data_IF_341085742150
#
_entry.id   IF_341085742150
#
_cell.length_a   1.000
_cell.length_b   1.000
_cell.length_c   1.000
_cell.angle_alpha   90.00
_cell.angle_beta   90.00
_cell.angle_gamma   90.00
#
_symmetry.space_group_name_H-M   'P 1'
#
loop_
_entity.id
_entity.type
_entity.pdbx_description
1 polymer ?
#
# COMPACT_ATOMS: atom_id res chain seq x y z
N UNK A 1 -0.60 2.45 -20.64
CA UNK A 1 0.06 3.82 -20.95
C UNK A 1 0.93 4.15 -20.16
N UNK A 2 2.59 4.03 -20.47
CA UNK A 2 3.63 4.59 -19.45
C UNK A 2 3.22 5.70 -19.33
N UNK A 3 3.22 6.42 -17.97
CA UNK A 3 3.03 8.29 -17.36
C UNK A 3 4.53 8.80 -18.53
N UNK A 4 4.56 9.49 -18.74
CA UNK A 4 5.65 10.32 -19.18
C UNK A 4 6.30 11.29 -19.15
N UNK A 5 5.44 11.96 -18.09
CA UNK A 5 5.59 13.25 -17.80
C UNK A 5 4.88 13.42 -16.24
N UNK A 6 5.32 14.10 -15.39
CA UNK A 6 4.96 14.42 -14.18
C UNK A 6 3.72 14.93 -13.57
N UNK A 7 2.88 15.21 -14.48
CA UNK A 7 1.59 15.46 -14.74
C UNK A 7 0.50 14.62 -14.71
N UNK A 8 1.00 13.12 -15.26
CA UNK A 8 0.37 12.01 -15.48
C UNK A 8 0.41 10.94 -14.45
N UNK A 9 0.97 11.56 -12.85
CA UNK A 9 1.37 10.83 -11.98
C UNK A 9 0.01 10.65 -11.31
N UNK A 10 -0.59 9.65 -10.56
CA UNK A 10 -1.98 9.63 -9.56
C UNK A 10 -1.68 10.40 -8.39
N UNK A 11 -2.38 10.51 -7.94
CA UNK A 11 -2.21 11.60 -6.64
C UNK A 11 -2.89 10.58 -5.64
N UNK A 12 -3.48 8.69 -5.84
CA UNK A 12 -3.63 8.12 -5.15
C UNK A 12 -2.70 7.08 -5.62
N UNK A 13 -2.05 6.34 -4.60
CA UNK A 13 -1.62 5.06 -4.50
C UNK A 13 -1.87 4.11 -3.83
N UNK A 14 -0.94 2.68 -3.70
CA UNK A 14 -1.55 1.68 -2.80
C UNK A 14 -0.53 0.98 -2.03
N UNK A 15 -1.03 0.57 -0.94
CA UNK A 15 0.33 -0.49 -0.20
C UNK A 15 -0.47 -1.33 0.01
N UNK A 16 0.08 -2.84 -0.36
CA UNK A 16 0.03 -3.61 0.33
C UNK A 16 0.98 -4.40 1.45
N UNK A 17 0.42 -4.74 2.46
CA UNK A 17 0.46 -4.91 3.86
C UNK A 17 0.40 -6.36 4.51
N UNK A 18 1.08 -7.31 5.12
CA UNK A 18 0.32 -8.06 6.62
C UNK A 18 -0.56 -7.91 6.93
N UNK A 19 -1.44 -8.48 7.35
CA UNK A 19 -2.54 -7.97 8.65
C UNK A 19 -1.59 -7.62 9.88
N UNK A 20 -0.84 -8.28 10.57
CA UNK A 20 -0.22 -8.24 11.32
C UNK A 20 0.44 -6.13 11.63
N UNK A 21 1.16 -6.65 10.50
CA UNK A 21 1.73 -4.75 10.04
C UNK A 21 0.52 -3.30 9.92
N UNK A 22 -0.37 -3.73 9.20
CA UNK A 22 -1.87 -2.95 9.34
C UNK A 22 -2.13 -2.74 10.85
N UNK A 23 -2.42 -3.81 11.46
CA UNK A 23 -2.46 -3.87 12.82
C UNK A 23 -1.85 -3.11 13.65
N UNK A 24 -0.79 -3.23 13.32
CA UNK A 24 0.61 -2.76 14.11
C UNK A 24 0.31 -0.80 14.12
N UNK A 25 0.59 -0.62 12.93
CA UNK A 25 0.11 1.04 12.41
C UNK A 25 -1.06 1.35 13.05
N UNK A 26 -2.22 0.52 12.89
CA UNK A 26 -3.82 1.19 13.45
C UNK A 26 -4.14 1.47 15.08
N UNK A 27 -2.82 0.34 15.74
CA UNK A 27 -2.32 0.91 17.14
C UNK A 27 -1.21 1.65 17.72
N UNK A 28 -0.83 1.70 17.32
CA UNK A 28 0.16 2.52 17.49
C UNK A 28 -0.01 3.55 18.17
N UNK A 29 0.73 4.25 19.13
CA UNK A 29 0.62 5.68 19.82
C UNK A 29 0.73 6.61 18.14
N UNK A 30 -0.40 7.76 18.74
CA UNK A 30 -0.24 8.74 17.90
C UNK A 30 0.87 9.82 18.00
N UNK A 31 1.63 10.58 17.03
CA UNK A 31 2.45 11.42 16.81
C UNK A 31 1.95 12.93 15.93
N UNK A 32 2.66 13.72 16.58
CA UNK A 32 1.78 15.13 16.65
C UNK A 32 2.34 15.09 14.45
N UNK A 33 1.20 15.69 13.97
CA UNK A 33 1.35 15.59 12.62
C UNK A 33 2.23 17.40 12.27
N UNK A 34 3.43 17.34 10.99
CA UNK A 34 3.92 18.73 10.82
C UNK A 34 2.90 19.76 10.27
N UNK A 35 2.78 20.73 10.72
CA UNK A 35 1.82 21.78 10.14
C UNK A 35 0.47 21.46 10.59
N UNK A 36 0.11 20.29 11.49
CA UNK A 36 -1.61 20.18 11.99
C UNK A 36 -1.69 20.50 13.03
N UNK A 37 -2.79 20.40 13.50
CA UNK A 37 -3.07 20.46 14.94
C UNK A 37 -3.32 19.13 15.62
N UNK A 38 -3.38 18.25 14.58
CA UNK A 38 -4.17 16.29 14.72
C UNK A 38 -2.64 15.92 15.05
N UNK A 39 -3.21 14.80 15.55
CA UNK A 39 -2.36 13.43 16.32
C UNK A 39 -2.27 12.73 15.32
N UNK A 40 -1.87 11.50 14.53
CA UNK A 40 -2.49 10.70 14.21
C UNK A 40 -1.33 9.38 14.16
N UNK A 41 -1.52 7.88 14.05
CA UNK A 41 -0.68 7.04 13.83
C UNK A 41 0.20 6.86 12.32
N UNK A 42 1.29 7.35 12.59
CA UNK A 42 2.11 7.20 11.57
C UNK A 42 2.89 5.85 11.33
N UNK A 43 3.00 5.40 9.61
CA UNK A 43 3.32 4.51 9.24
C UNK A 43 4.73 4.79 8.64
N UNK A 44 5.66 4.04 9.35
CA UNK A 44 7.22 4.46 8.56
C UNK A 44 7.70 3.57 8.00
N UNK A 45 6.69 2.31 7.91
CA UNK A 45 7.33 1.49 6.56
C UNK A 45 7.04 -0.13 7.30
N UNK A 46 6.99 -1.15 6.31
CA UNK A 46 7.08 -2.81 6.84
C UNK A 46 8.78 -2.89 6.59
N UNK A 47 9.14 -4.09 7.04
CA UNK A 47 10.42 -4.70 7.57
C UNK A 47 11.50 -4.38 6.26
N UNK A 48 10.35 -4.95 4.75
CA UNK A 48 11.31 -4.40 3.77
C UNK A 48 11.78 -2.62 3.46
N UNK A 49 11.02 -2.19 3.67
CA UNK A 49 10.60 -0.20 3.86
C UNK A 49 11.58 0.28 4.62
N UNK A 50 11.67 -0.18 5.97
CA UNK A 50 12.44 0.35 6.80
C UNK A 50 14.50 0.13 6.50
N UNK A 51 14.52 -1.19 5.87
CA UNK A 51 15.43 -1.94 5.38
C UNK A 51 15.93 -1.12 4.04
N UNK A 52 14.92 -0.68 3.29
CA UNK A 52 15.16 -0.17 1.84
C UNK A 52 15.83 1.57 2.47
N UNK A 53 15.17 2.21 3.29
CA UNK A 53 15.26 3.73 3.71
C UNK A 53 13.62 4.37 2.94
N UNK A 54 13.12 3.93 2.71
CA UNK A 54 11.74 4.62 2.06
C UNK A 54 10.25 3.35 1.79
N UNK A 55 9.30 4.20 2.03
CA UNK A 55 7.76 3.27 1.83
C UNK A 55 8.02 3.11 0.37
N UNK A 56 7.83 2.04 -0.30
CA UNK A 56 7.51 1.19 -1.33
C UNK A 56 5.89 1.60 -1.42
N UNK A 57 5.15 2.50 -2.45
CA UNK A 57 3.75 2.33 -3.07
C UNK A 57 3.69 2.00 -4.60
N UNK A 58 2.55 1.75 -5.24
CA UNK A 58 2.41 1.00 -6.15
C UNK A 58 1.26 2.23 -6.46
N UNK A 59 0.78 2.19 -7.77
CA UNK A 59 -0.59 2.65 -8.67
C UNK A 59 -1.32 1.32 -8.69
N UNK A 60 -2.23 1.89 -9.10
CA UNK A 60 -3.72 0.54 -9.22
C UNK A 60 -3.07 -0.54 -9.98
N UNK A 61 -2.67 0.08 -11.77
CA UNK A 61 -1.84 -1.01 -12.63
C UNK A 61 -0.56 -1.42 -12.21
N UNK A 62 -0.16 -1.08 -10.91
CA UNK A 62 1.39 -1.56 -10.55
C UNK A 62 1.09 -2.73 -9.81
N UNK A 63 -0.06 -2.93 -9.17
CA UNK A 63 -0.34 -3.51 -7.49
C UNK A 63 -0.52 -4.48 -7.30
N UNK A 64 -1.44 -5.65 -8.82
CA UNK A 64 -1.05 -6.77 -9.21
C UNK A 64 0.05 -7.28 -9.60
N UNK A 65 0.90 -6.66 -10.25
CA UNK A 65 2.43 -7.08 -10.82
C UNK A 65 3.21 -7.14 -9.26
N UNK A 66 2.84 -6.55 -8.16
CA UNK A 66 3.86 -6.68 -6.99
C UNK A 66 2.93 -7.08 -6.16
N UNK A 67 1.80 -7.67 -5.73
CA UNK A 67 1.13 -8.77 -5.10
C UNK A 67 1.88 -9.84 -5.95
N UNK A 68 2.01 -10.04 -7.23
CA UNK A 68 2.23 -11.47 -7.52
C UNK A 68 3.82 -11.73 -7.40
N UNK A 69 4.82 -10.93 -7.40
CA UNK A 69 6.09 -11.09 -7.32
C UNK A 69 7.15 -11.51 -6.27
N UNK A 70 5.62 -10.72 -4.88
CA UNK A 70 6.54 -10.42 -3.17
C UNK A 70 5.02 -10.90 -2.58
N UNK A 71 4.18 -11.32 -2.71
CA UNK A 71 2.83 -11.32 -1.84
C UNK A 71 1.87 -12.89 -2.17
N UNK A 72 2.50 -12.98 -3.44
CA UNK A 72 1.42 -14.35 -4.33
C UNK A 72 1.44 -15.75 -3.55
N UNK A 73 2.96 -15.80 -2.90
CA UNK A 73 2.93 -16.99 -1.36
C UNK A 73 2.67 -16.69 -0.42
N UNK A 74 2.11 -15.96 0.05
CA UNK A 74 1.42 -15.20 1.30
C UNK A 74 0.19 -15.45 1.16
N UNK A 75 -0.66 -15.96 0.45
CA UNK A 75 -2.02 -15.99 0.06
C UNK A 75 -2.47 -17.63 0.27
N UNK A 76 -3.84 -17.66 1.34
CA UNK A 76 -4.15 -19.19 0.69
C UNK A 76 -4.44 -19.41 -0.21
N UNK A 77 -3.97 -20.44 -0.88
CA UNK A 77 -4.08 -21.40 -2.04
C UNK A 77 -4.99 -20.53 -3.19
N UNK A 78 -4.58 -19.87 -4.31
CA UNK A 78 -5.34 -20.42 -5.52
C UNK A 78 -5.15 -21.73 -6.26
N UNK A 79 -6.55 -22.02 -6.74
CA UNK A 79 -6.15 -23.13 -6.94
C UNK A 79 -5.20 -23.28 -8.81
N UNK A 80 -4.80 -24.05 -8.55
CA UNK A 80 -3.69 -24.25 -9.99
C UNK A 80 -4.78 -24.84 -10.83
N UNK A 81 -3.84 -24.08 -12.23
CA UNK A 81 -5.07 -24.69 -13.42
C UNK A 81 -5.50 -25.86 -13.73
N UNK A 82 -4.98 -26.56 -12.65
CA UNK A 82 -6.14 -27.95 -12.29
C UNK A 82 -6.97 -28.11 -11.62
N UNK A 83 -7.85 -27.06 -10.62
CA UNK A 83 -8.32 -27.02 -9.47
C UNK A 83 -8.08 -27.76 -8.68
N UNK A 84 -6.94 -27.78 -8.23
CA UNK A 84 -5.99 -28.69 -7.13
C UNK A 84 -5.61 -27.14 -5.79
N UNK A 85 -6.31 -27.03 -4.91
CA UNK A 85 -5.42 -26.08 -3.51
C UNK A 85 -4.22 -26.78 -3.80
N UNK A 86 -3.40 -25.60 -3.63
CA UNK A 86 -1.79 -25.42 -3.34
C UNK A 86 -1.75 -25.64 -1.86
N UNK A 87 -1.46 -25.87 -1.00
CA UNK A 87 -0.98 -25.58 0.07
C UNK A 87 -0.31 -24.50 0.31
N UNK A 88 -0.49 -23.32 0.95
CA UNK A 88 0.49 -22.16 1.00
C UNK A 88 1.70 -22.96 1.96
N UNK A 89 2.79 -22.71 1.28
CA UNK A 89 3.77 -22.61 2.21
C UNK A 89 4.39 -21.72 2.87
N UNK A 90 3.66 -20.51 3.12
CA UNK A 90 4.31 -19.83 3.77
C UNK A 90 3.17 -18.85 5.04
N UNK A 91 2.51 -19.90 5.45
CA UNK A 91 1.68 -19.84 6.92
C UNK A 91 0.32 -19.57 6.89
N UNK A 92 -0.14 -18.90 5.71
CA UNK A 92 -1.61 -18.28 5.54
C UNK A 92 -1.66 -16.73 6.17
N UNK A 93 -0.47 -16.02 6.09
CA UNK A 93 -1.14 -14.57 6.98
C UNK A 93 -2.15 -13.75 6.02
N UNK A 94 -2.82 -13.52 6.82
CA UNK A 94 -3.95 -12.63 5.68
C UNK A 94 -2.91 -11.01 5.11
N UNK A 95 -3.51 -10.67 3.53
CA UNK A 95 -2.97 -9.26 3.07
C UNK A 95 -3.77 -8.41 3.81
N UNK A 96 -3.33 -6.83 3.29
CA UNK A 96 -4.41 -6.07 3.66
C UNK A 96 -3.59 -4.81 2.65
N UNK A 97 -5.12 -3.94 2.33
CA UNK A 97 -4.55 -3.15 0.17
C UNK A 97 -4.99 -1.86 1.44
N UNK A 98 -4.47 -1.07 1.48
CA UNK A 98 -4.41 0.01 1.49
C UNK A 98 -4.49 1.06 0.42
N UNK A 99 -5.38 2.06 0.38
CA UNK A 99 -6.04 3.18 -0.31
C UNK A 99 -4.89 4.75 0.04
N UNK A 100 -4.36 5.27 -0.48
CA UNK A 100 -3.18 5.83 0.51
C UNK A 100 -3.73 7.45 -1.00
N UNK A 101 -3.85 8.51 -0.23
CA UNK A 101 -3.75 10.11 -0.99
C UNK A 101 -2.29 10.33 -0.93
N UNK A 102 -1.39 10.63 -1.76
CA UNK A 102 -0.26 11.45 -1.86
C UNK A 102 -0.45 12.51 -1.05
N UNK A 103 -0.99 13.26 -1.14
CA UNK A 103 -1.17 14.92 -0.77
C UNK A 103 -1.26 15.24 0.70
N UNK A 104 -1.69 13.89 1.11
CA UNK A 104 -1.89 13.73 2.64
C UNK A 104 -0.74 12.31 3.30
N UNK A 105 0.52 12.19 2.27
CA UNK A 105 1.58 11.76 3.01
C UNK A 105 2.80 12.79 3.90
N UNK A 106 3.50 12.58 4.60
CA UNK A 106 4.39 12.82 5.80
C UNK A 106 5.71 12.96 5.12
N UNK A 107 6.62 13.77 4.59
CA UNK A 107 7.89 13.48 3.82
C UNK A 107 7.89 13.51 2.61
N UNK A 108 8.95 13.37 2.14
CA UNK A 108 8.81 13.99 0.45
C UNK A 108 8.42 12.63 -0.50
N UNK A 109 7.96 12.49 -0.98
CA UNK A 109 7.26 11.91 -2.36
C UNK A 109 8.20 11.54 -3.26
N UNK A 110 8.85 10.71 -3.80
CA UNK A 110 9.69 10.87 -5.26
C UNK A 110 9.13 9.92 -6.04
N UNK A 111 8.83 9.34 -7.29
CA UNK A 111 9.06 8.60 -8.18
C UNK A 111 10.26 8.36 -8.84
N UNK A 112 10.27 7.00 -8.88
CA UNK A 112 11.86 6.52 -9.41
C UNK A 112 11.38 5.52 -10.19
N UNK A 113 12.42 5.19 -11.65
CA UNK A 113 12.19 3.86 -12.28
C UNK A 113 12.78 2.75 -11.39
N UNK A 114 11.83 1.92 -11.62
CA UNK A 114 12.35 0.74 -11.27
C UNK A 114 12.93 -0.38 -12.77
N UNK A 115 13.90 -0.31 -13.04
CA UNK A 115 14.62 -0.72 -13.97
C UNK A 115 14.20 -2.37 -14.75
N UNK A 116 14.25 -2.75 -13.55
CA UNK A 116 13.27 -4.57 -13.91
C UNK A 116 11.94 -4.09 -14.16
N UNK A 117 11.41 -3.03 -14.24
CA UNK A 117 9.93 -3.48 -14.90
C UNK A 117 9.72 -2.06 -16.13
N UNK A 118 10.50 -1.21 -15.95
CA UNK A 118 10.35 -0.25 -16.86
C UNK A 118 9.06 1.13 -16.37
N UNK A 119 9.10 0.69 -15.32
CA UNK A 119 8.28 1.89 -14.92
C UNK A 119 8.56 2.81 -13.77
N UNK A 120 7.69 3.58 -13.19
CA UNK A 120 8.16 4.74 -12.11
C UNK A 120 7.14 4.12 -10.83
N UNK A 121 8.03 3.61 -9.57
CA UNK A 121 7.08 3.67 -8.38
C UNK A 121 7.00 4.75 -7.32
N UNK A 122 6.28 5.06 -6.43
CA UNK A 122 6.10 6.13 -5.38
C UNK A 122 7.43 6.03 -4.24
N UNK A 123 7.66 6.28 -4.08
CA UNK A 123 8.03 5.85 -2.52
C UNK A 123 8.09 7.33 -1.40
N UNK A 124 8.15 7.03 -0.40
CA UNK A 124 8.08 8.22 0.48
C UNK A 124 9.53 8.27 1.43
N UNK A 125 9.65 9.08 1.37
CA UNK A 125 11.01 9.04 2.25
C UNK A 125 10.86 10.46 3.53
N UNK A 126 11.71 10.50 4.60
CA UNK A 126 11.70 11.56 5.68
C UNK A 126 10.66 11.51 6.12
N UNK A 127 9.68 10.49 6.50
CA UNK A 127 8.42 10.58 6.94
C UNK A 127 7.33 9.45 7.13
N UNK A 128 6.28 9.71 6.68
CA UNK A 128 5.23 8.16 6.92
C UNK A 128 3.83 8.48 6.60
N UNK A 129 3.24 7.47 6.82
CA UNK A 129 1.70 7.72 6.17
C UNK A 129 0.54 7.90 7.79
N UNK A 130 0.14 8.66 7.76
CA UNK A 130 -1.00 9.25 8.94
C UNK A 130 -2.32 8.45 8.73
N UNK A 131 -2.70 8.09 9.82
CA UNK A 131 -4.05 7.23 9.78
C UNK A 131 -4.79 8.40 11.01
N UNK A 132 -6.02 8.32 10.73
CA UNK A 132 -6.81 9.12 11.79
C UNK A 132 -8.14 8.11 11.67
N UNK A 133 -8.60 7.42 12.93
CA UNK A 133 -9.72 6.72 12.65
C UNK A 133 -11.09 7.62 12.00
N UNK A 134 -11.88 7.20 10.94
CA UNK A 134 -12.63 7.69 10.22
C UNK A 134 -13.97 8.67 11.65
N UNK A 135 -13.96 7.91 12.27
CA UNK A 135 -15.02 8.21 13.53
C UNK A 135 -14.75 9.62 13.96
N UNK A 136 -13.21 10.19 14.03
CA UNK A 136 -12.46 10.80 15.20
C UNK A 136 -12.41 12.30 14.20
N UNK A 137 -12.14 13.07 14.77
CA UNK A 137 -12.03 14.84 14.71
C UNK A 137 -10.58 14.71 14.09
N UNK A 138 -10.50 15.39 12.32
CA UNK A 138 -9.21 15.44 11.98
C UNK A 138 -9.18 14.10 10.75
N UNK A 139 -10.16 13.67 10.94
CA UNK A 139 -10.17 12.48 9.58
C UNK A 139 -9.63 12.86 8.32
N UNK A 140 -9.99 13.95 8.37
CA UNK A 140 -9.65 14.60 6.64
C UNK A 140 -8.25 14.73 6.73
N UNK A 141 -7.54 14.83 7.68
CA UNK A 141 -5.81 14.59 7.62
C UNK A 141 -5.41 13.43 7.58
N UNK A 142 -6.31 12.02 7.47
CA UNK A 142 -6.11 10.73 7.06
C UNK A 142 -5.44 10.78 5.42
N UNK A 143 -4.52 9.79 5.45
CA UNK A 143 -3.61 9.59 4.30
C UNK A 143 -4.51 8.43 3.62
N UNK A 144 -4.95 7.55 4.28
CA UNK A 144 -5.65 6.72 4.17
C UNK A 144 -6.94 6.64 3.53
N UNK A 145 -7.06 6.36 2.55
CA UNK A 145 -8.45 6.87 1.81
C UNK A 145 -9.76 5.38 1.83
N UNK A 146 -8.74 4.04 1.99
CA UNK A 146 -9.98 2.94 2.02
C UNK A 146 -8.89 1.56 2.20
N UNK A 147 -9.41 0.65 2.74
CA UNK A 147 -8.84 -0.57 3.42
C UNK A 147 -9.64 -1.54 2.68
N UNK A 148 -8.92 -2.64 2.15
CA UNK A 148 -9.46 -4.28 1.82
C UNK A 148 -8.73 -5.22 2.74
N UNK A 149 -8.92 -5.74 3.41
CA UNK A 149 -8.81 -6.82 4.31
C UNK A 149 -8.59 -8.19 4.16
N UNK A 150 -7.95 -9.05 4.36
CA UNK A 150 -8.33 -10.91 4.10
C UNK A 150 -8.72 -11.12 2.67
N UNK A 151 -9.26 -12.62 2.26
CA UNK A 151 -9.40 -13.19 1.54
C UNK A 151 -9.11 -12.73 0.30
N UNK A 152 -10.04 -11.39 0.38
CA UNK A 152 -10.71 -10.63 -0.50
C UNK A 152 -9.28 -9.83 -1.53
N UNK A 153 -8.27 -9.44 -0.49
CA UNK A 153 -6.82 -8.69 -0.83
C UNK A 153 -6.18 -10.46 -2.41
N UNK A 154 -6.30 -10.47 -2.96
CA UNK A 154 -5.94 -10.99 -4.04
C UNK A 154 -6.27 -10.22 -5.87
N UNK A 155 -5.26 -11.15 -6.62
CA UNK A 155 -5.38 -10.74 -7.77
C UNK A 155 -6.45 -9.84 -8.49
N UNK A 156 -7.34 -10.45 -8.22
CA UNK A 156 -8.78 -9.82 -9.14
C UNK A 156 -9.30 -8.51 -8.50
N UNK A 157 -9.17 -8.29 -7.25
CA UNK A 157 -8.92 -6.97 -6.36
C UNK A 157 -8.42 -6.03 -7.20
N UNK A 158 -7.03 -6.63 -7.21
CA UNK A 158 -6.04 -5.48 -7.90
C UNK A 158 -6.18 -4.90 -10.02
N UNK A 159 -6.78 -6.23 -10.28
CA UNK A 159 -7.02 -6.22 -11.68
C UNK A 159 -8.73 -5.10 -11.97
N UNK A 160 -9.17 -5.47 -10.98
CA UNK A 160 -10.93 -4.22 -10.98
C UNK A 160 -10.03 -2.88 -10.77
N UNK A 161 -9.08 -2.72 -9.57
CA UNK A 161 -8.96 -1.42 -9.09
C UNK A 161 -7.92 -0.59 -10.31
N UNK A 162 -7.18 -1.42 -11.63
CA UNK A 162 -6.55 -1.08 -12.37
C UNK A 162 -7.60 -1.00 -13.33
N UNK A 163 -8.71 -1.38 -13.51
CA UNK A 163 -9.46 -1.07 -14.84
C UNK A 163 -10.36 -0.35 -14.93
N UNK A 164 -10.64 0.19 -13.02
CA UNK A 164 -11.44 1.39 -12.62
C UNK A 164 -10.51 2.96 -13.08
N UNK A 165 -8.86 2.71 -13.27
CA UNK A 165 -8.38 4.02 -13.73
C UNK A 165 -8.16 4.67 -12.31
N UNK A 166 -8.01 4.03 -11.40
CA UNK A 166 -7.89 4.40 -9.62
C UNK A 166 -6.44 4.91 -9.43
#
# INVERSE_FOLDING_TARGET
>A
MSASSPSDRPDTVYKILLQSDWKSWITQPRTSLPNSPYTAQLFTGAGIDIKDGYIHLSTAEQSSGTYVKWFSKNNPAEPDNNGQEQASETGGQSLVLVEISLAKVVGRVEWELAPSRGDYFAHVYDGGIPYILPSEEGSEFSAVLRVWEGADVKKTLFDKLAAEGR
#
